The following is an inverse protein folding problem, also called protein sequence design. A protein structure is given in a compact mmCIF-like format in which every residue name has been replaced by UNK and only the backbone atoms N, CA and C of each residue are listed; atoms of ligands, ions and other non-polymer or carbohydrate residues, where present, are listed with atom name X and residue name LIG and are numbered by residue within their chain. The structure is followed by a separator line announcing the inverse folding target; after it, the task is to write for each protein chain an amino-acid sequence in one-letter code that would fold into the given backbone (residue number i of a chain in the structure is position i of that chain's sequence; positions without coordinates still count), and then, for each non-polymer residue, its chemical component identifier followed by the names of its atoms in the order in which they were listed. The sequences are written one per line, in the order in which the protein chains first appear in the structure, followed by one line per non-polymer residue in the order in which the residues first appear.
data_IF_553420212808
#
_entry.id   IF_553420212808
#
_cell.length_a   1.000
_cell.length_b   1.000
_cell.length_c   1.000
_cell.angle_alpha   90.00
_cell.angle_beta   90.00
_cell.angle_gamma   90.00
#
_symmetry.space_group_name_H-M   'P 1'
#
loop_
_entity.id
_entity.type
_entity.pdbx_description
1 polymer ?
#
# COMPACT_ATOMS: atom_id res chain seq x y z
N UNK A 1 -36.10 3.83 25.98
CA UNK A 1 -35.35 3.49 23.85
C UNK A 1 -33.92 2.31 24.62
N UNK A 2 -34.31 1.85 23.62
CA UNK A 2 -33.01 0.81 23.67
C UNK A 2 -31.98 0.89 23.12
N UNK A 3 -30.77 0.62 23.21
CA UNK A 3 -29.63 0.68 22.72
C UNK A 3 -29.40 0.36 21.08
N UNK A 4 -30.06 -0.94 21.01
CA UNK A 4 -30.19 -0.86 19.85
C UNK A 4 -30.40 -0.03 18.42
N UNK A 5 -31.53 0.87 19.00
CA UNK A 5 -32.15 1.89 18.39
C UNK A 5 -31.20 3.16 17.85
N UNK A 6 -30.71 3.38 18.89
CA UNK A 6 -29.59 4.37 18.66
C UNK A 6 -28.53 4.01 17.53
N UNK A 7 -27.92 2.60 17.47
CA UNK A 7 -27.17 2.38 16.39
C UNK A 7 -27.56 1.83 14.86
N UNK A 8 -29.17 2.15 15.11
CA UNK A 8 -29.84 1.99 13.80
C UNK A 8 -30.04 3.21 13.36
N UNK A 9 -30.40 4.25 13.76
CA UNK A 9 -30.07 5.48 12.86
C UNK A 9 -28.94 6.19 13.05
N UNK A 10 -28.06 5.83 13.79
CA UNK A 10 -26.69 6.32 13.46
C UNK A 10 -25.86 5.66 12.05
N UNK A 11 -26.26 4.12 11.82
CA UNK A 11 -26.22 3.80 10.46
C UNK A 11 -27.02 4.48 9.40
N UNK A 12 -28.06 4.80 9.87
CA UNK A 12 -29.13 5.00 8.79
C UNK A 12 -28.59 6.56 8.86
N UNK A 13 -28.51 7.69 9.56
CA UNK A 13 -27.83 8.52 9.35
C UNK A 13 -26.43 8.91 8.63
N UNK A 14 -25.63 7.89 8.28
CA UNK A 14 -24.53 7.85 7.55
C UNK A 14 -24.76 7.59 6.01
N UNK A 15 -25.85 6.48 6.30
CA UNK A 15 -26.15 5.82 4.62
C UNK A 15 -27.49 7.07 4.28
N UNK A 16 -28.05 7.56 4.26
CA UNK A 16 -29.05 8.96 4.32
C UNK A 16 -28.49 9.88 3.63
N UNK A 17 -26.82 9.97 4.14
CA UNK A 17 -26.23 11.26 4.10
C UNK A 17 -25.44 11.12 2.44
N UNK A 18 -25.59 11.35 1.14
CA UNK A 18 -25.26 11.31 0.09
C UNK A 18 -23.63 11.88 0.38
N UNK A 19 -22.86 11.92 1.07
CA UNK A 19 -21.39 12.62 1.28
C UNK A 19 -20.53 11.97 0.19
N UNK A 20 -19.96 12.60 -0.67
CA UNK A 20 -19.11 12.37 -1.66
C UNK A 20 -17.81 10.92 -1.56
N UNK A 21 -18.31 10.12 -2.04
CA UNK A 21 -17.04 9.01 -1.48
C UNK A 21 -17.24 7.94 -0.43
N UNK A 22 -18.10 8.49 0.48
CA UNK A 22 -17.72 7.76 2.28
C UNK A 22 -18.61 6.90 2.37
N UNK A 23 -19.06 5.50 1.72
CA UNK A 23 -19.79 4.28 1.95
C UNK A 23 -19.58 3.70 3.28
N UNK A 24 -20.04 3.44 4.43
CA UNK A 24 -19.87 2.54 5.11
C UNK A 24 -20.57 0.76 4.78
N UNK A 25 -19.08 0.49 5.05
CA UNK A 25 -18.59 -0.95 4.32
C UNK A 25 -19.10 -1.97 5.87
N UNK A 26 -18.66 -1.34 7.44
CA UNK A 26 -18.59 -2.36 8.41
C UNK A 26 -19.11 -1.31 9.75
N UNK A 27 -19.72 -1.95 10.07
CA UNK A 27 -20.00 -1.71 11.56
C UNK A 27 -19.68 -2.24 12.88
N UNK A 28 -19.06 -1.95 13.87
CA UNK A 28 -18.80 -2.35 15.19
C UNK A 28 -19.68 -1.66 16.19
N UNK A 29 -20.15 -2.92 17.06
CA UNK A 29 -20.93 -2.23 18.18
C UNK A 29 -20.05 -2.45 19.77
N UNK A 30 -20.21 -1.38 20.22
CA UNK A 30 -19.31 -1.06 21.87
C UNK A 30 -19.43 -1.90 22.33
N UNK A 31 -21.05 -1.90 22.79
CA UNK A 31 -21.45 -2.96 24.00
C UNK A 31 -22.00 -4.40 23.97
N UNK A 32 -21.92 -4.64 23.19
CA UNK A 32 -22.05 -5.52 22.28
C UNK A 32 -21.53 -6.55 20.94
N UNK A 33 -21.49 -7.72 21.34
CA UNK A 33 -21.29 -8.51 20.16
C UNK A 33 -21.97 -8.97 18.98
N UNK A 34 -22.40 -8.52 18.25
CA UNK A 34 -23.11 -9.15 16.88
C UNK A 34 -22.52 -9.12 15.51
N UNK A 35 -21.63 -9.90 15.32
CA UNK A 35 -20.75 -10.05 14.11
C UNK A 35 -21.60 -10.82 13.47
N UNK A 36 -21.42 -10.58 12.22
CA UNK A 36 -22.42 -11.23 11.57
C UNK A 36 -23.52 -11.31 10.90
N UNK A 37 -24.14 -10.20 12.20
CA UNK A 37 -25.50 -9.37 11.76
C UNK A 37 -25.78 -8.16 10.87
N UNK A 38 -26.43 -7.63 10.47
CA UNK A 38 -26.75 -6.58 9.57
C UNK A 38 -27.03 -5.44 10.07
N UNK A 39 -27.33 -4.06 9.63
CA UNK A 39 -27.45 -3.10 10.47
C UNK A 39 -27.94 -2.32 9.40
N UNK A 40 -29.35 -1.80 8.95
CA UNK A 40 -29.50 -1.11 7.49
C UNK A 40 -28.79 -1.76 6.06
N UNK A 41 -28.29 -3.25 6.57
CA UNK A 41 -27.87 -3.86 4.65
C UNK A 41 -26.20 -3.95 5.66
N UNK A 42 -25.79 -2.89 6.04
CA UNK A 42 -24.60 -2.71 6.43
C UNK A 42 -24.23 -3.94 7.80
N UNK A 43 -23.40 -5.07 7.38
CA UNK A 43 -22.78 -5.83 8.48
C UNK A 43 -22.10 -5.33 9.39
N UNK A 44 -22.00 -6.06 10.63
CA UNK A 44 -21.25 -6.29 11.69
C UNK A 44 -20.13 -6.86 11.82
N UNK A 45 -19.40 -6.17 11.31
CA UNK A 45 -17.74 -7.17 11.10
C UNK A 45 -16.66 -7.44 11.92
N UNK A 46 -16.97 -6.95 13.32
CA UNK A 46 -16.14 -7.20 13.93
C UNK A 46 -16.62 -7.12 15.43
N UNK A 47 -16.23 -7.45 16.96
CA UNK A 47 -16.33 -6.81 17.93
C UNK A 47 -15.18 -5.72 18.80
N UNK A 48 -15.15 -5.29 19.57
CA UNK A 48 -14.19 -4.43 19.99
C UNK A 48 -13.30 -4.58 20.15
N UNK A 49 -12.98 -6.14 20.79
CA UNK A 49 -11.50 -6.76 21.23
C UNK A 49 -11.11 -6.87 19.95
N UNK A 50 -11.26 -7.63 18.91
CA UNK A 50 -10.99 -7.68 17.85
C UNK A 50 -10.45 -6.87 16.72
N UNK A 51 -11.20 -5.75 16.57
CA UNK A 51 -11.67 -4.88 15.75
C UNK A 51 -10.24 -4.37 14.98
N UNK A 52 -9.09 -4.65 15.76
CA UNK A 52 -7.50 -3.67 15.49
C UNK A 52 -7.09 -4.99 14.26
N UNK A 53 -7.36 -6.06 14.93
CA UNK A 53 -6.62 -7.38 14.34
C UNK A 53 -7.67 -7.67 12.99
N UNK A 54 -8.84 -7.06 12.87
CA UNK A 54 -9.86 -7.26 11.48
C UNK A 54 -9.44 -6.05 10.82
N UNK A 55 -9.30 -4.98 10.74
CA UNK A 55 -8.98 -3.46 10.16
C UNK A 55 -7.70 -3.81 9.95
N UNK A 56 -6.71 -4.61 10.40
CA UNK A 56 -5.32 -5.18 10.36
C UNK A 56 -5.51 -6.10 8.71
N UNK A 57 -6.20 -6.96 8.66
CA UNK A 57 -6.26 -7.80 7.90
C UNK A 57 -7.35 -7.72 6.31
N UNK A 58 -7.84 -6.60 6.76
CA UNK A 58 -8.64 -6.32 5.75
C UNK A 58 -8.67 -4.88 5.38
N UNK A 59 -9.22 -4.17 3.78
CA UNK A 59 -9.40 -3.51 3.58
C UNK A 59 -10.40 -2.09 3.92
N UNK A 60 -9.77 -0.79 4.30
CA UNK A 60 -10.62 0.17 5.33
C UNK A 60 -9.68 1.42 4.34
N UNK A 61 -10.50 2.21 4.12
CA UNK A 61 -9.94 3.59 3.99
C UNK A 61 -9.96 4.43 5.49
N UNK A 62 -11.03 4.42 6.23
CA UNK A 62 -11.13 5.45 7.20
C UNK A 62 -12.38 4.86 8.13
N UNK A 63 -12.05 5.28 9.66
CA UNK A 63 -13.46 4.93 10.72
C UNK A 63 -13.62 6.25 10.92
N UNK A 64 -15.04 5.82 11.60
CA UNK A 64 -15.84 6.98 12.30
C UNK A 64 -16.01 6.37 14.15
N UNK A 65 -15.60 7.06 14.76
CA UNK A 65 -16.04 6.74 16.01
C UNK A 65 -16.83 7.64 16.45
N UNK A 66 -18.19 6.45 16.72
CA UNK A 66 -19.13 7.53 16.88
C UNK A 66 -19.96 6.90 18.31
N UNK A 67 -19.56 7.44 19.66
CA UNK A 67 -19.82 6.69 21.09
C UNK A 67 -20.98 7.87 21.79
N UNK A 68 -22.08 7.49 22.84
CA UNK A 68 -22.45 7.61 23.73
C UNK A 68 -21.89 8.69 24.02
N UNK A 69 -22.23 10.03 24.65
CA UNK A 69 -21.77 10.48 25.42
C UNK A 69 -20.91 10.78 27.13
N UNK A 70 -21.63 9.26 27.50
CA UNK A 70 -21.49 8.46 28.84
C UNK A 70 -20.00 7.56 28.78
N UNK A 71 -19.27 7.49 27.39
CA UNK A 71 -18.52 6.35 26.97
C UNK A 71 -17.01 7.24 26.59
N UNK A 72 -16.23 7.24 27.37
CA UNK A 72 -14.81 6.94 26.57
C UNK A 72 -14.05 6.64 25.50
N UNK A 73 -13.14 7.00 24.69
CA UNK A 73 -13.09 6.65 23.44
C UNK A 73 -11.76 5.19 24.15
N UNK A 74 -11.78 4.08 23.44
CA UNK A 74 -11.07 2.76 23.97
C UNK A 74 -9.64 2.97 23.20
N UNK A 75 -9.04 3.38 24.27
CA UNK A 75 -7.33 4.08 23.79
C UNK A 75 -6.77 2.98 23.22
N UNK A 76 -6.67 1.62 23.36
CA UNK A 76 -6.05 0.55 22.85
C UNK A 76 -6.67 0.56 21.73
N UNK A 77 -8.02 1.06 21.38
CA UNK A 77 -8.34 0.55 19.61
C UNK A 77 -8.03 2.10 18.63
N UNK A 78 -8.10 2.91 19.06
CA UNK A 78 -7.47 4.44 18.58
C UNK A 78 -6.17 4.64 18.57
N UNK A 79 -4.89 3.87 19.34
CA UNK A 79 -3.66 3.94 19.70
C UNK A 79 -3.33 2.67 18.52
N UNK A 80 -4.69 1.61 18.36
CA UNK A 80 -3.87 0.73 17.16
C UNK A 80 -3.89 1.30 15.46
N UNK A 81 -5.40 2.09 15.38
CA UNK A 81 -5.77 2.73 14.72
C UNK A 81 -4.63 3.50 13.80
N UNK A 82 -3.74 4.55 14.49
CA UNK A 82 -3.14 5.23 14.95
C UNK A 82 -1.88 4.60 14.31
N UNK A 83 -1.62 3.57 15.35
CA UNK A 83 -0.05 3.05 14.82
C UNK A 83 -0.18 2.29 13.15
N UNK A 84 -1.18 1.86 12.77
CA UNK A 84 -1.88 1.29 11.59
C UNK A 84 -1.76 2.50 10.62
N UNK A 85 -1.55 3.85 11.04
CA UNK A 85 -1.92 4.90 10.02
C UNK A 85 -3.30 4.94 9.42
N UNK A 86 -4.20 4.82 9.69
CA UNK A 86 -5.48 5.26 9.55
C UNK A 86 -5.97 6.20 9.76
N UNK A 87 -6.91 6.49 8.71
CA UNK A 87 -7.64 8.12 9.16
C UNK A 87 -8.60 7.98 9.97
N UNK A 88 -8.54 8.38 11.25
CA UNK A 88 -9.49 8.61 12.32
C UNK A 88 -10.57 9.54 12.52
N UNK A 89 -12.03 9.45 12.33
CA UNK A 89 -12.78 10.67 12.42
C UNK A 89 -13.21 10.22 14.00
N UNK A 90 -13.54 11.27 14.92
CA UNK A 90 -14.38 11.37 16.04
C UNK A 90 -15.53 12.10 16.23
N UNK A 91 -16.38 11.80 16.25
CA UNK A 91 -17.77 13.28 16.81
C UNK A 91 -17.57 13.31 17.90
N UNK A 92 -17.12 14.98 17.88
CA UNK A 92 -17.18 15.86 18.94
C UNK A 92 -18.45 15.79 20.07
N UNK A 93 -18.33 14.76 20.87
CA UNK A 93 -19.21 15.16 21.99
C UNK A 93 -18.34 15.25 23.12
N UNK A 94 -17.31 14.50 23.22
CA UNK A 94 -16.59 14.60 24.40
C UNK A 94 -14.71 14.23 24.10
N UNK A 95 -14.36 15.60 23.39
CA UNK A 95 -12.80 15.47 23.35
C UNK A 95 -11.93 15.73 24.24
N UNK A 96 -11.88 15.12 25.88
CA UNK A 96 -10.48 15.14 26.50
C UNK A 96 -9.22 14.17 26.09
N UNK A 97 -8.59 15.18 25.76
CA UNK A 97 -7.44 14.48 25.06
C UNK A 97 -7.15 13.36 24.34
N UNK A 98 -7.24 14.09 22.92
CA UNK A 98 -6.82 13.30 21.48
C UNK A 98 -5.19 13.25 21.19
N UNK A 99 -4.64 12.48 22.00
CA UNK A 99 -3.57 12.52 21.49
C UNK A 99 -2.66 12.07 20.02
N UNK A 100 -2.88 13.00 18.85
CA UNK A 100 -2.61 12.88 17.56
C UNK A 100 -1.61 13.98 16.45
N UNK A 101 -0.56 14.00 15.86
CA UNK A 101 0.43 15.24 15.16
C UNK A 101 -0.59 16.09 14.29
N UNK A 102 -1.82 15.60 13.45
CA UNK A 102 -1.98 16.10 12.12
C UNK A 102 -3.68 16.05 13.21
N UNK A 103 -4.30 17.10 13.52
CA UNK A 103 -5.82 17.10 13.51
C UNK A 103 -6.53 18.19 12.55
N UNK A 104 -7.42 17.92 12.42
CA UNK A 104 -8.53 18.83 11.53
C UNK A 104 -10.21 18.69 12.47
N UNK A 105 -10.80 19.71 12.44
CA UNK A 105 -12.15 19.95 12.55
C UNK A 105 -12.51 19.83 11.58
N UNK A 106 -13.65 18.94 10.60
CA UNK A 106 -14.47 18.69 9.69
C UNK A 106 -15.97 18.68 9.89
N UNK A 107 -16.61 18.36 8.80
CA UNK A 107 -18.04 17.86 8.70
C UNK A 107 -17.92 16.90 8.16
N UNK A 108 -18.40 15.30 9.30
CA UNK A 108 -18.95 14.41 8.09
C UNK A 108 -20.37 14.04 8.28
N UNK A 109 -20.95 14.19 6.77
CA UNK A 109 -22.36 13.84 7.40
C UNK A 109 -23.30 14.72 8.48
N UNK A 110 -24.19 15.01 9.49
CA UNK A 110 -24.45 14.87 10.57
C UNK A 110 -23.36 15.73 11.38
N UNK A 111 -22.13 15.24 11.80
CA UNK A 111 -21.36 15.14 12.88
C UNK A 111 -20.43 15.97 12.67
N UNK A 112 -20.03 16.83 13.34
CA UNK A 112 -18.79 17.42 13.70
C UNK A 112 -17.77 16.54 14.04
N UNK A 113 -16.73 15.82 13.75
CA UNK A 113 -15.60 15.59 13.59
C UNK A 113 -14.50 15.97 13.80
N UNK A 114 -13.16 15.15 14.93
CA UNK A 114 -11.68 15.79 14.53
C UNK A 114 -11.29 14.76 14.15
N UNK A 115 -10.98 14.66 12.71
CA UNK A 115 -10.16 13.88 11.78
C UNK A 115 -8.77 13.98 12.16
N UNK A 116 -7.90 12.68 12.24
CA UNK A 116 -6.37 12.55 12.52
C UNK A 116 -5.92 11.55 11.40
N UNK A 117 -4.89 12.27 10.86
CA UNK A 117 -3.88 11.33 9.83
C UNK A 117 -2.20 11.20 9.93
N UNK A 118 -1.83 10.59 9.69
CA UNK A 118 -0.82 10.69 9.68
C UNK A 118 -0.11 11.61 9.10
N UNK A 119 -0.63 12.09 7.74
CA UNK A 119 0.04 13.52 7.05
C UNK A 119 -1.22 14.02 6.22
N UNK A 120 -1.26 15.51 6.49
CA UNK A 120 -2.57 16.55 6.10
C UNK A 120 -2.00 16.94 4.69
N UNK A 121 -2.20 16.48 3.68
CA UNK A 121 -1.53 16.73 2.31
C UNK A 121 -3.04 17.50 1.80
N UNK A 122 -2.47 19.19 1.06
CA UNK A 122 -3.98 19.93 0.77
C UNK A 122 -4.45 18.78 -0.57
N UNK A 123 -5.70 19.26 -0.88
CA UNK A 123 -6.52 18.78 -2.04
C UNK A 123 -5.60 19.17 -3.55
N UNK A 124 -4.94 20.04 -3.22
CA UNK A 124 -3.93 20.85 -4.38
C UNK A 124 -3.07 20.33 -4.72
N UNK A 125 -2.22 19.80 -3.56
CA UNK A 125 -1.17 19.28 -3.69
C UNK A 125 -1.14 17.53 -4.23
N UNK A 126 -2.49 16.98 -3.88
CA UNK A 126 -3.02 15.52 -4.49
C UNK A 126 -3.03 15.92 -5.99
N UNK A 127 -3.99 16.52 -6.20
CA UNK A 127 -4.21 17.17 -7.29
C UNK A 127 -3.18 17.13 -8.60
N UNK A 128 -2.13 17.76 -8.17
CA UNK A 128 -0.49 18.37 -8.72
C UNK A 128 0.33 17.20 -8.47
N UNK A 129 0.18 16.32 -7.55
CA UNK A 129 0.86 14.84 -7.42
C UNK A 129 0.07 13.91 -8.51
N UNK A 130 -1.12 13.69 -8.72
CA UNK A 130 -1.81 13.15 -9.98
C UNK A 130 -1.47 13.62 -11.38
N UNK A 131 -1.64 14.73 -11.62
CA UNK A 131 -1.15 15.09 -12.34
C UNK A 131 0.15 14.98 -13.18
N UNK A 132 1.21 14.71 -12.47
CA UNK A 132 2.51 14.49 -12.30
C UNK A 132 2.78 13.03 -12.55
N UNK A 133 1.79 11.55 -11.65
CA UNK A 133 1.47 10.58 -12.53
C UNK A 133 0.96 10.37 -13.58
N UNK A 134 -0.28 10.97 -13.88
CA UNK A 134 -0.38 10.72 -15.12
C UNK A 134 0.60 11.60 -16.27
N UNK A 135 1.16 12.14 -16.51
CA UNK A 135 2.14 12.90 -17.44
C UNK A 135 3.28 11.57 -17.35
N UNK A 136 4.10 11.55 -16.01
CA UNK A 136 5.11 10.58 -16.25
C UNK A 136 4.69 9.04 -16.61
N UNK A 137 3.44 8.72 -16.54
CA UNK A 137 2.58 7.52 -16.90
C UNK A 137 2.79 7.39 -18.25
N UNK A 138 1.94 8.06 -19.25
CA UNK A 138 2.25 8.73 -20.37
C UNK A 138 3.77 8.53 -21.04
N UNK A 139 4.41 9.51 -20.61
CA UNK A 139 5.73 8.53 -21.31
C UNK A 139 6.44 7.41 -20.82
N UNK A 140 6.13 6.75 -19.58
CA UNK A 140 6.78 5.58 -19.08
C UNK A 140 6.38 4.68 -19.98
N UNK A 141 4.62 4.85 -20.21
CA UNK A 141 4.12 4.09 -20.97
C UNK A 141 4.45 3.72 -22.99
N UNK A 142 4.89 5.29 -23.28
CA UNK A 142 5.02 5.24 -24.04
C UNK A 142 6.92 4.54 -24.19
N UNK A 143 7.67 4.75 -23.45
CA UNK A 143 8.80 4.07 -23.18
C UNK A 143 9.16 2.62 -23.17
N UNK A 144 8.04 1.89 -22.59
CA UNK A 144 7.46 0.49 -22.39
C UNK A 144 7.10 -0.26 -24.01
N UNK A 145 6.69 0.73 -24.55
CA UNK A 145 6.09 0.21 -26.35
C UNK A 145 7.63 0.24 -27.23
N UNK A 146 8.05 1.07 -26.61
CA UNK A 146 9.56 1.17 -27.46
C UNK A 146 10.46 0.10 -27.22
N UNK A 147 10.61 -0.35 -25.43
CA UNK A 147 11.81 -1.53 -24.91
C UNK A 147 10.93 -3.07 -25.42
N UNK A 148 9.34 -2.56 -25.39
CA UNK A 148 8.77 -4.33 -25.79
C UNK A 148 9.22 -4.85 -27.41
N UNK A 149 9.47 -3.59 -27.92
CA UNK A 149 9.75 -4.36 -29.21
C UNK A 149 11.76 -5.13 -29.41
N UNK A 150 12.00 -4.81 -28.61
CA UNK A 150 13.47 -5.28 -28.01
C UNK A 150 13.32 -6.04 -27.29
N UNK A 151 12.64 -6.21 -26.06
CA UNK A 151 12.92 -7.24 -25.20
C UNK A 151 12.02 -8.22 -25.09
N UNK A 152 10.61 -8.15 -25.94
CA UNK A 152 9.79 -9.36 -26.22
C UNK A 152 10.15 -9.81 -26.70
N UNK A 153 10.85 -10.20 -28.04
CA UNK A 153 11.55 -11.14 -29.31
C UNK A 153 12.32 -11.44 -28.03
N UNK A 154 13.55 -11.08 -27.17
CA UNK A 154 14.75 -11.08 -26.66
C UNK A 154 14.16 -12.55 -25.43
N UNK A 155 13.34 -12.05 -24.89
CA UNK A 155 12.34 -12.85 -23.99
C UNK A 155 11.44 -14.35 -24.14
N UNK A 156 11.19 -14.32 -25.69
CA UNK A 156 10.22 -15.03 -26.06
C UNK A 156 11.16 -16.27 -26.85
N UNK A 157 12.34 -15.82 -27.22
CA UNK A 157 13.26 -16.64 -27.88
C UNK A 157 13.94 -17.53 -26.96
N UNK A 158 14.36 -16.94 -25.78
CA UNK A 158 14.73 -17.66 -25.00
C UNK A 158 13.79 -19.11 -23.61
N UNK A 159 12.54 -18.19 -23.71
CA UNK A 159 11.66 -18.94 -22.93
C UNK A 159 10.29 -18.53 -23.63
N UNK A 160 10.12 -19.40 -24.37
CA UNK A 160 8.90 -19.37 -24.98
C UNK A 160 7.33 -19.04 -23.78
N UNK A 161 6.27 -18.26 -24.21
CA UNK A 161 5.22 -17.93 -23.84
C UNK A 161 5.02 -16.70 -24.03
N UNK A 162 4.30 -16.28 -22.05
CA UNK A 162 3.73 -14.91 -22.09
C UNK A 162 4.94 -13.92 -22.08
N UNK A 163 4.98 -12.76 -22.73
CA UNK A 163 5.49 -11.60 -22.48
C UNK A 163 6.10 -10.72 -20.93
N UNK A 164 4.44 -10.81 -20.66
CA UNK A 164 4.07 -10.04 -19.50
C UNK A 164 3.94 -11.14 -17.73
N UNK A 165 4.22 -10.63 -17.53
CA UNK A 165 3.91 -11.37 -15.76
C UNK A 165 2.99 -10.64 -15.10
N UNK A 166 2.50 -11.18 -14.35
CA UNK A 166 1.39 -10.27 -13.38
C UNK A 166 1.02 -11.15 -12.12
N UNK A 167 1.20 -10.08 -11.14
CA UNK A 167 0.87 -10.63 -9.52
C UNK A 167 0.15 -9.65 -8.96
N UNK A 168 -0.79 -10.71 -8.15
CA UNK A 168 -1.29 -9.69 -6.69
C UNK A 168 -0.12 -8.88 -6.17
N UNK A 169 -0.41 -7.78 -6.16
CA UNK A 169 0.03 -7.16 -4.32
C UNK A 169 -0.68 -6.19 -3.62
N UNK A 170 -0.95 -5.49 -2.59
CA UNK A 170 -1.45 -4.78 -1.59
C UNK A 170 -1.04 -3.44 -1.62
N UNK A 171 -1.76 -2.50 -2.16
CA UNK A 171 -1.87 -0.89 -2.44
C UNK A 171 -2.51 -0.35 -0.95
N UNK A 172 -2.64 0.41 -1.70
CA UNK A 172 -3.35 2.02 -0.03
C UNK A 172 -4.54 0.89 0.45
N UNK A 173 -4.26 1.20 1.82
CA UNK A 173 -5.21 0.47 3.11
C UNK A 173 -5.84 -0.87 2.60
N UNK A 174 -4.60 -1.39 2.28
CA UNK A 174 -5.09 -3.10 2.10
C UNK A 174 -5.59 -3.48 0.58
N UNK A 175 -6.56 -2.79 -0.01
CA UNK A 175 -6.93 -2.73 -1.43
C UNK A 175 -5.65 -3.75 -2.58
N UNK A 176 -6.36 -4.69 -3.10
CA UNK A 176 -5.51 -5.62 -4.25
C UNK A 176 -5.25 -5.03 -5.17
N UNK A 177 -4.25 -5.16 -6.08
CA UNK A 177 -4.32 -5.21 -7.50
C UNK A 177 -3.24 -5.88 -8.40
N UNK A 178 -3.48 -5.80 -9.48
CA UNK A 178 -2.71 -6.66 -10.50
C UNK A 178 -1.64 -5.72 -10.63
N UNK A 179 -0.05 -6.00 -10.37
CA UNK A 179 1.12 -5.25 -10.79
C UNK A 179 1.62 -5.96 -12.33
N UNK A 180 2.14 -5.23 -12.90
CA UNK A 180 2.51 -5.85 -14.67
C UNK A 180 3.98 -5.89 -14.72
N UNK A 181 4.80 -6.72 -15.18
CA UNK A 181 5.77 -6.40 -15.32
C UNK A 181 6.43 -7.35 -16.85
N UNK A 182 7.86 -7.31 -17.07
CA UNK A 182 8.34 -7.92 -18.09
C UNK A 182 8.51 -9.24 -17.61
N UNK A 183 8.04 -10.42 -18.24
CA UNK A 183 8.74 -11.56 -17.63
C UNK A 183 10.41 -11.94 -17.73
N UNK A 184 10.88 -11.96 -16.48
CA UNK A 184 12.03 -12.17 -16.40
C UNK A 184 12.93 -13.33 -15.83
N UNK A 185 11.71 -13.96 -15.36
CA UNK A 185 11.70 -15.47 -14.70
C UNK A 185 11.48 -16.60 -15.78
N UNK A 186 12.01 -17.87 -15.37
CA UNK A 186 10.94 -18.87 -15.50
C UNK A 186 9.46 -19.23 -15.66
N UNK A 187 8.57 -19.84 -16.54
CA UNK A 187 7.61 -19.76 -15.71
C UNK A 187 7.34 -20.73 -14.78
N UNK A 188 7.83 -21.93 -14.13
CA UNK A 188 7.93 -22.51 -12.82
C UNK A 188 8.37 -21.64 -11.79
N UNK A 189 8.88 -20.57 -11.77
CA UNK A 189 9.34 -19.48 -10.90
C UNK A 189 9.16 -19.26 -9.33
N UNK A 190 7.56 -19.43 -9.10
CA UNK A 190 6.70 -19.72 -8.19
C UNK A 190 7.33 -21.19 -7.63
N UNK A 191 6.56 -22.33 -8.09
CA UNK A 191 6.93 -23.39 -7.62
C UNK A 191 8.22 -23.70 -7.02
N UNK A 192 9.10 -23.09 -7.63
CA UNK A 192 10.90 -23.64 -7.74
C UNK A 192 10.76 -22.18 -6.16
N UNK A 193 10.46 -21.60 -6.01
CA UNK A 193 10.40 -20.29 -4.94
C UNK A 193 10.01 -20.60 -3.53
N UNK A 194 9.45 -21.67 -3.21
CA UNK A 194 9.11 -22.60 -2.14
C UNK A 194 10.44 -23.87 -1.72
N UNK A 195 11.23 -24.19 -2.70
CA UNK A 195 12.34 -25.21 -2.09
C UNK A 195 13.09 -24.14 -2.04
N UNK A 196 13.49 -23.02 -2.97
CA UNK A 196 14.62 -21.79 -2.67
C UNK A 196 14.49 -20.90 -1.21
N UNK A 197 12.94 -20.79 -0.68
CA UNK A 197 13.27 -20.31 0.69
C UNK A 197 14.01 -20.40 1.55
N UNK A 198 14.74 -21.75 2.13
CA UNK A 198 15.92 -21.87 2.51
C UNK A 198 17.06 -21.10 2.31
N UNK A 199 17.49 -21.41 1.02
CA UNK A 199 18.72 -19.45 1.01
C UNK A 199 18.16 -18.45 1.05
N UNK A 200 16.92 -18.12 1.60
CA UNK A 200 17.05 -16.56 1.34
C UNK A 200 18.01 -15.79 2.31
N UNK A 201 18.60 -14.50 2.00
CA UNK A 201 18.96 -14.07 2.96
C UNK A 201 18.51 -12.80 3.54
N UNK A 202 17.35 -13.10 4.01
CA UNK A 202 16.24 -12.21 4.33
C UNK A 202 15.91 -13.18 5.59
N UNK A 203 15.77 -12.94 6.93
CA UNK A 203 15.90 -14.39 7.57
C UNK A 203 14.30 -13.86 8.56
N UNK A 204 13.48 -12.90 8.09
CA UNK A 204 12.06 -13.01 8.70
C UNK A 204 10.90 -13.11 8.05
N UNK A 205 11.35 -13.14 6.14
CA UNK A 205 10.58 -14.00 5.74
C UNK A 205 9.33 -12.80 5.46
N UNK A 206 9.32 -11.56 5.41
CA UNK A 206 8.75 -10.84 5.02
C UNK A 206 9.70 -10.05 3.61
N UNK A 207 10.62 -10.20 2.96
CA UNK A 207 11.58 -10.21 1.77
C UNK A 207 11.34 -11.51 1.15
N UNK A 208 11.93 -11.48 -0.07
CA UNK A 208 12.59 -13.04 -0.74
C UNK A 208 13.88 -12.04 -1.23
N UNK A 209 15.25 -12.45 -0.60
CA UNK A 209 16.62 -12.09 -1.49
C UNK A 209 17.59 -13.08 -2.03
N UNK A 210 18.08 -13.34 -2.67
CA UNK A 210 19.06 -14.56 -3.46
C UNK A 210 19.77 -14.03 -4.16
N UNK A 211 21.00 -14.56 -3.87
CA UNK A 211 22.25 -13.81 -5.13
C UNK A 211 21.99 -15.03 -5.94
N UNK A 212 22.13 -14.70 -7.53
CA UNK A 212 22.44 -15.77 -8.25
C UNK A 212 20.86 -16.82 -8.51
N UNK A 213 19.80 -16.16 -8.46
CA UNK A 213 18.34 -16.66 -8.84
C UNK A 213 17.99 -17.78 -9.66
N UNK A 214 18.77 -18.81 -9.75
CA UNK A 214 18.43 -19.73 -10.76
C UNK A 214 16.98 -19.86 -11.65
N UNK A 215 16.06 -19.09 -11.07
CA UNK A 215 14.69 -18.88 -11.54
C UNK A 215 14.24 -17.66 -12.82
N UNK A 216 16.29 -16.73 -12.62
CA UNK A 216 16.05 -15.78 -13.88
C UNK A 216 16.35 -16.50 -15.18
N UNK A 217 15.30 -15.82 -16.00
CA UNK A 217 15.63 -16.25 -17.74
C UNK A 217 17.31 -16.46 -18.17
N UNK A 218 17.58 -17.23 -18.37
CA UNK A 218 19.12 -17.49 -18.40
C UNK A 218 20.54 -17.52 -17.80
N UNK A 219 20.00 -17.77 -16.34
CA UNK A 219 20.99 -17.77 -15.32
C UNK A 219 21.75 -18.81 -15.47
N UNK A 220 21.26 -20.15 -16.23
CA UNK A 220 22.55 -21.06 -16.04
C UNK A 220 23.43 -20.83 -16.97
N UNK A 221 23.84 -19.53 -16.90
CA UNK A 221 25.42 -19.16 -18.47
C UNK A 221 25.83 -18.05 -16.94
N UNK A 222 25.57 -18.44 -15.95
CA UNK A 222 26.93 -18.10 -14.94
C UNK A 222 25.76 -16.98 -14.50
N UNK A 223 26.50 -16.48 -12.94
CA UNK A 223 25.83 -15.36 -12.53
C UNK A 223 26.01 -14.15 -12.86
N UNK A 224 24.71 -13.14 -12.95
CA UNK A 224 24.32 -12.18 -13.33
C UNK A 224 24.12 -12.11 -14.89
N UNK A 225 24.25 -13.75 -15.61
CA UNK A 225 24.52 -13.39 -17.02
C UNK A 225 22.64 -13.36 -17.46
N UNK A 226 22.91 -13.25 -18.83
CA UNK A 226 21.32 -13.70 -19.46
C UNK A 226 20.27 -12.45 -19.44
N UNK A 227 19.30 -12.34 -20.35
CA UNK A 227 18.48 -11.91 -20.76
C UNK A 227 17.64 -11.29 -19.23
N UNK A 228 17.10 -12.06 -19.04
CA UNK A 228 16.46 -11.79 -17.09
C UNK A 228 17.32 -10.84 -16.23
N UNK A 229 18.81 -11.38 -16.22
CA UNK A 229 19.67 -10.57 -15.46
C UNK A 229 19.74 -9.03 -15.90
N UNK A 230 19.35 -9.15 -17.24
CA UNK A 230 19.77 -7.49 -17.94
C UNK A 230 18.66 -6.95 -17.54
N UNK A 231 17.36 -7.59 -17.93
CA UNK A 231 16.31 -6.66 -17.88
C UNK A 231 16.12 -6.23 -16.34
N UNK A 232 16.60 -7.17 -15.47
CA UNK A 232 16.59 -6.78 -13.83
C UNK A 232 17.23 -5.55 -13.49
N UNK A 233 18.63 -5.60 -14.08
CA UNK A 233 19.44 -4.83 -13.65
C UNK A 233 19.27 -3.73 -13.78
N UNK A 234 18.68 -3.69 -15.26
CA UNK A 234 18.71 -2.02 -15.61
C UNK A 234 17.40 -1.76 -15.10
N UNK A 235 16.32 -2.66 -14.59
CA UNK A 235 14.90 -2.22 -13.85
C UNK A 235 14.01 -2.12 -15.38
N UNK A 236 14.28 -2.64 -16.01
CA UNK A 236 13.40 -2.71 -17.82
C UNK A 236 11.91 -3.46 -17.28
N UNK A 237 12.43 -4.33 -16.62
CA UNK A 237 11.00 -5.82 -16.15
C UNK A 237 10.28 -4.80 -15.46
N UNK A 238 10.20 -3.61 -15.12
CA UNK A 238 9.23 -2.44 -13.69
C UNK A 238 8.58 -1.20 -15.17
N UNK A 239 8.98 -1.52 -16.34
CA UNK A 239 8.31 -0.49 -17.11
C UNK A 239 6.60 -0.56 -17.56
N UNK A 240 6.43 -2.08 -17.58
CA UNK A 240 5.25 -2.13 -17.69
C UNK A 240 3.89 -1.74 -16.27
N UNK A 241 4.57 -1.31 -15.67
CA UNK A 241 3.99 -1.03 -13.73
C UNK A 241 3.48 1.07 -14.64
N UNK A 242 3.96 1.40 -15.42
CA UNK A 242 3.77 2.58 -15.68
C UNK A 242 2.23 2.75 -16.27
N UNK A 243 1.62 1.89 -16.93
CA UNK A 243 0.33 1.35 -16.58
C UNK A 243 -0.11 1.69 -15.57
N UNK A 244 0.09 0.47 -14.35
CA UNK A 244 -0.71 0.84 -13.05
C UNK A 244 -0.66 2.11 -12.79
N UNK A 245 0.47 3.39 -12.82
CA UNK A 245 0.39 4.10 -12.13
C UNK A 245 -0.58 5.45 -13.23
N UNK A 246 -1.01 5.00 -14.03
CA UNK A 246 -1.71 5.62 -15.69
C UNK A 246 -3.69 5.57 -14.89
N UNK A 247 -3.04 3.70 -14.73
CA UNK A 247 -4.37 3.77 -13.88
C UNK A 247 -5.15 4.10 -12.83
N UNK A 248 -4.14 4.29 -11.55
CA UNK A 248 -4.60 5.22 -10.84
C UNK A 248 -4.15 3.77 -9.34
N UNK A 249 -3.97 2.78 -9.68
CA UNK A 249 -3.72 1.90 -9.16
C UNK A 249 -2.00 1.48 -8.46
N UNK A 250 -1.33 2.66 -8.39
CA UNK A 250 0.34 3.37 -8.31
C UNK A 250 0.33 4.49 -8.48
N UNK A 251 1.52 4.86 -7.76
CA UNK A 251 1.86 6.37 -8.46
C UNK A 251 3.61 6.33 -8.64
N UNK A 252 3.77 7.29 -9.28
CA UNK A 252 5.14 6.89 -9.58
C UNK A 252 6.16 7.03 -8.55
N UNK A 253 5.57 7.96 -7.40
CA UNK A 253 6.59 7.72 -5.88
C UNK A 253 5.26 7.04 -4.45
N UNK A 254 6.00 6.65 -4.19
CA UNK A 254 4.88 5.69 -2.82
C UNK A 254 5.79 4.59 -2.36
N UNK A 255 5.62 4.25 -1.54
CA UNK A 255 5.59 2.55 -0.65
C UNK A 255 5.68 1.49 -1.65
N UNK A 256 6.65 0.52 -1.53
CA UNK A 256 6.89 -0.47 -2.26
C UNK A 256 6.05 -1.65 -1.94
N UNK A 257 4.40 -2.14 -3.25
CA UNK A 257 3.74 -2.49 -2.64
C UNK A 257 3.65 -4.22 -2.36
N UNK A 258 3.72 -4.66 -0.97
CA UNK A 258 3.87 -6.09 -0.87
C UNK A 258 3.60 -7.20 -1.71
N UNK A 259 3.81 -8.01 -1.31
CA UNK A 259 2.90 -9.42 -1.83
C UNK A 259 1.82 -9.64 -0.84
N UNK A 260 0.77 -10.62 -1.10
CA UNK A 260 -0.14 -10.65 -0.55
C UNK A 260 0.52 -12.04 1.01
N UNK A 261 1.36 -12.38 -0.08
CA UNK A 261 1.89 -13.31 1.44
C UNK A 261 2.99 -12.74 2.42
N UNK A 262 3.22 -11.41 2.02
CA UNK A 262 3.97 -10.47 2.91
C UNK A 262 3.02 -9.96 3.79
N UNK A 263 2.11 -9.42 3.23
CA UNK A 263 1.23 -8.47 4.03
C UNK A 263 0.61 -9.59 5.19
N UNK A 264 -0.07 -10.50 5.00
CA UNK A 264 -0.36 -11.55 6.08
C UNK A 264 0.36 -11.53 7.18
N UNK A 265 1.63 -11.12 6.98
CA UNK A 265 2.64 -11.63 7.92
C UNK A 265 2.78 -10.22 8.71
N UNK A 266 2.11 -8.85 8.17
CA UNK A 266 2.48 -8.09 9.01
C UNK A 266 1.74 -7.51 10.30
N UNK A 267 2.97 -6.85 11.17
CA UNK A 267 2.36 -6.00 12.31
C UNK A 267 1.57 -5.00 12.32
N UNK A 268 0.93 -4.58 13.50
CA UNK A 268 0.10 -3.05 13.03
C UNK A 268 0.88 -2.15 12.48
N UNK A 269 2.18 -2.13 13.00
CA UNK A 269 2.81 -1.05 12.49
C UNK A 269 3.44 -1.11 11.33
N UNK A 270 3.35 -2.17 10.81
CA UNK A 270 3.80 -2.30 9.23
C UNK A 270 2.85 -1.62 8.64
N UNK A 271 1.80 -1.85 8.63
CA UNK A 271 0.26 -1.33 7.71
C UNK A 271 0.92 0.13 7.39
N UNK A 272 0.70 0.86 8.44
CA UNK A 272 1.48 2.54 7.92
C UNK A 272 1.88 3.00 6.73
N UNK A 273 2.69 1.55 6.23
CA UNK A 273 3.19 1.31 5.05
C UNK A 273 2.00 1.76 3.87
N UNK A 274 1.06 1.18 4.31
CA UNK A 274 -0.42 1.04 3.04
C UNK A 274 -1.03 2.39 3.11
N UNK A 275 -0.77 3.04 4.09
CA UNK A 275 -1.76 4.62 4.14
C UNK A 275 -2.08 5.51 2.94
N UNK A 276 -0.42 5.45 1.91
CA UNK A 276 -0.66 5.75 0.44
C UNK A 276 -0.81 4.72 -0.45
N UNK A 277 -0.98 5.65 -1.56
CA UNK A 277 -0.26 4.58 -3.23
C UNK A 277 0.90 4.49 -2.72
N UNK A 278 0.86 3.02 -3.78
CA UNK A 278 1.93 2.07 -3.45
C UNK A 278 3.06 3.46 -4.96
N UNK A 279 3.85 3.24 -4.68
CA UNK A 279 4.67 4.12 -5.83
C UNK A 279 5.53 3.00 -6.67
N UNK A 280 6.17 3.39 -7.84
CA UNK A 280 7.45 2.59 -8.49
C UNK A 280 8.72 3.17 -7.96
N UNK A 281 8.67 4.33 -7.73
CA UNK A 281 10.01 4.21 -6.77
C UNK A 281 9.37 4.55 -5.20
N UNK A 282 10.68 4.96 -4.55
CA UNK A 282 10.33 5.66 -2.91
C UNK A 282 11.41 5.90 -2.21
N UNK A 283 11.09 6.11 -1.18
CA UNK A 283 12.39 6.92 0.06
C UNK A 283 13.48 5.71 0.37
N UNK A 284 12.72 4.27 0.63
CA UNK A 284 13.33 3.42 0.47
C UNK A 284 14.66 2.90 -0.70
N UNK A 285 13.82 2.83 -1.97
CA UNK A 285 14.55 2.54 -3.20
C UNK A 285 15.79 3.68 -3.43
N UNK A 286 15.56 4.62 -3.10
CA UNK A 286 16.71 6.10 -3.42
C UNK A 286 17.56 5.93 -2.06
N UNK A 287 17.53 5.22 -0.84
CA UNK A 287 18.02 5.39 0.04
C UNK A 287 19.32 3.94 0.29
N UNK A 288 19.45 3.16 -0.45
CA UNK A 288 19.87 2.03 -0.07
C UNK A 288 19.62 0.64 0.01
N UNK A 289 19.06 0.70 -1.20
CA UNK A 289 17.67 -0.11 -1.95
C UNK A 289 18.30 -1.94 -1.70
N UNK A 290 19.51 -2.30 -2.29
CA UNK A 290 19.99 -3.37 -2.17
C UNK A 290 20.86 -3.55 -0.68
N UNK A 291 21.46 -2.69 -0.12
CA UNK A 291 22.02 -2.64 1.40
C UNK A 291 21.22 -2.73 2.48
N UNK A 292 20.23 -2.59 2.63
CA UNK A 292 19.04 -2.69 3.94
C UNK A 292 18.69 -3.92 3.19
N UNK A 293 18.84 -5.08 4.65
CA UNK A 293 18.81 -5.85 4.66
C UNK A 293 17.64 -6.38 6.06
N UNK A 294 17.51 -5.46 6.82
CA UNK A 294 16.21 -4.98 7.61
C UNK A 294 15.12 -4.48 7.29
N UNK A 295 13.88 -4.95 7.77
CA UNK A 295 12.89 -5.21 7.08
C UNK A 295 12.12 -3.72 8.05
N UNK A 296 12.74 -3.27 8.87
CA UNK A 296 12.45 -2.55 10.11
C UNK A 296 12.56 -1.05 9.74
N UNK A 297 13.77 -1.35 9.06
CA UNK A 297 14.63 -0.15 8.42
C UNK A 297 13.54 0.28 7.00
N UNK A 298 13.54 -0.69 6.50
CA UNK A 298 12.24 -0.79 5.39
C UNK A 298 10.93 0.76 6.14
N UNK A 299 10.55 -0.43 6.93
CA UNK A 299 9.39 0.56 7.25
C UNK A 299 9.47 1.70 8.19
N UNK A 300 10.37 2.28 8.63
CA UNK A 300 10.75 3.53 9.12
C UNK A 300 10.84 4.04 7.83
N UNK A 301 11.72 4.11 6.76
CA UNK A 301 11.94 4.70 5.92
C UNK A 301 10.56 5.56 4.81
N UNK A 302 9.72 4.23 4.98
CA UNK A 302 8.41 4.49 4.48
C UNK A 302 7.34 5.58 5.32
N UNK A 303 7.78 5.39 6.42
CA UNK A 303 6.50 5.82 7.52
C UNK A 303 7.17 7.31 7.49
N UNK A 304 8.24 7.42 7.16
CA UNK A 304 9.11 8.68 7.39
C UNK A 304 8.29 9.28 6.00
N UNK A 305 8.81 9.05 5.03
CA UNK A 305 8.09 9.59 4.02
C UNK A 305 6.88 9.67 3.35
N UNK A 306 6.07 9.00 4.39
CA UNK A 306 4.45 9.07 4.49
C UNK A 306 4.23 10.62 5.44
N UNK A 307 4.49 10.83 6.82
CA UNK A 307 4.88 11.20 7.74
C UNK A 307 4.96 12.69 7.24
N UNK A 308 6.13 12.86 6.07
CA UNK A 308 6.96 14.19 6.00
C UNK A 308 6.77 14.47 4.34
N UNK A 309 5.62 13.74 3.98
CA UNK A 309 5.39 13.60 2.37
C UNK A 309 4.95 15.30 1.83
N UNK A 310 5.80 15.80 0.84
CA UNK A 310 5.64 17.05 0.42
C UNK A 310 5.91 16.77 -1.04
N UNK A 311 4.88 17.54 -1.95
CA UNK A 311 5.20 17.72 -3.52
C UNK A 311 6.75 17.81 -3.95
N UNK A 312 7.75 18.65 -3.11
CA UNK A 312 8.81 18.73 -3.06
C UNK A 312 9.46 17.40 -2.98
N UNK A 313 9.48 17.01 -1.77
CA UNK A 313 10.12 15.41 -1.85
C UNK A 313 9.73 14.24 -2.53
N UNK A 314 8.64 14.35 -3.45
CA UNK A 314 8.68 13.36 -4.51
C UNK A 314 9.38 14.13 -5.60
N UNK A 315 9.42 14.91 -5.58
CA UNK A 315 10.56 15.77 -7.05
C UNK A 315 11.77 15.18 -6.42
N UNK A 316 12.19 15.48 -5.24
CA UNK A 316 13.70 14.90 -4.73
C UNK A 316 13.97 13.62 -4.97
N UNK A 317 12.96 12.46 -4.38
CA UNK A 317 13.14 11.27 -5.02
C UNK A 317 13.04 11.17 -6.19
N UNK A 318 12.34 11.56 -6.87
CA UNK A 318 12.45 11.03 -8.66
C UNK A 318 14.01 11.54 -9.39
N UNK A 319 14.42 12.29 -8.56
CA UNK A 319 15.54 13.06 -9.36
C UNK A 319 16.88 12.21 -8.93
N UNK A 320 16.68 11.67 -7.84
CA UNK A 320 17.63 10.28 -7.30
C UNK A 320 17.00 9.51 -8.08
N UNK A 321 16.12 8.95 -8.01
CA UNK A 321 15.73 7.51 -8.63
C UNK A 321 16.10 7.67 -10.19
N UNK A 322 16.52 8.97 -11.20
CA UNK A 322 16.58 8.73 -12.27
C UNK A 322 18.38 8.88 -12.46
N UNK A 323 19.20 9.16 -11.32
CA UNK A 323 20.81 9.37 -11.33
C UNK A 323 21.13 7.96 -10.50
N UNK A 324 20.69 7.07 -9.65
CA UNK A 324 20.66 5.71 -9.87
C UNK A 324 20.37 4.51 -10.65
N UNK A 325 19.76 4.97 -11.31
CA UNK A 325 18.82 4.11 -12.45
C UNK A 325 20.76 4.81 -13.83
N UNK A 326 20.55 5.93 -13.90
CA UNK A 326 21.71 5.68 -14.90
C UNK A 326 22.80 5.82 -14.20
N UNK A 327 23.57 5.38 -12.97
CA UNK A 327 24.68 5.47 -12.48
C UNK A 327 25.08 3.91 -12.10
N UNK A 328 24.02 3.22 -12.51
CA UNK A 328 24.14 1.78 -12.26
C UNK A 328 24.33 1.34 -10.61
N UNK A 329 24.12 2.32 -9.99
CA UNK A 329 24.58 2.30 -8.42
C UNK A 329 22.80 1.48 -7.54
N UNK A 330 23.31 0.18 -7.17
CA UNK A 330 21.99 -0.44 -6.36
C UNK A 330 20.93 -1.40 -7.57
N UNK A 331 21.10 -1.47 -8.43
CA UNK A 331 20.96 -2.90 -9.21
C UNK A 331 21.52 -4.42 -8.82
N UNK A 332 20.76 -5.28 -8.15
CA UNK A 332 21.06 -6.87 -7.93
C UNK A 332 21.07 -7.14 -9.12
#
# INVERSE_FOLDING_TARGET
RGLGDVYKRQVKSMLDFDYIGVHPTGVVLVDQDRTGHKIHGVPVVSNLANVAEYVCREWFDEVLIVLPEDREIPQKVFDAFTEMGITIHVKIADVNEMQGKNQTVERMGNYTVITTCINMASAGQLILKRIMDICGGLVGCILTGIIFLFVAPAIYIKSPGPIFFSQYRVGKNGRKFKIYKFRSMYMDAEERKKELMKQNRVSDGLMFKMENDPRVIGSEKGPGKGIGNFIRKTSLDEFPQFFNVLKGDMSLIGTRPPTVDEWEKYELHHRARLAIKPGLTGMWQVSGRSEIMDFEEVVKLDTKYISEWSFMLDIKILFKTVLIVLGQKGSM
#
